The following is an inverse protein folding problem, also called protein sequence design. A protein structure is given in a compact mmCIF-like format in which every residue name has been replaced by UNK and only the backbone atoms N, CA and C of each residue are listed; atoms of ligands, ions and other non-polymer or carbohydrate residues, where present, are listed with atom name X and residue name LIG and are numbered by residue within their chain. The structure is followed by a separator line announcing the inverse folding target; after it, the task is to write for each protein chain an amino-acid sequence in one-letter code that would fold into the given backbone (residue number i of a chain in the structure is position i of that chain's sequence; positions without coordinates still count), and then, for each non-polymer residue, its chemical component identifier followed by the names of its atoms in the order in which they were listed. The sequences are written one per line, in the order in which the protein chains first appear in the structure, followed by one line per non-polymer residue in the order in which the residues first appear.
data_IF_427136984915
#
_entry.id   IF_427136984915
#
_cell.length_a   1.000
_cell.length_b   1.000
_cell.length_c   1.000
_cell.angle_alpha   90.00
_cell.angle_beta   90.00
_cell.angle_gamma   90.00
#
_symmetry.space_group_name_H-M   'P 1'
#
loop_
_entity.id
_entity.type
_entity.pdbx_description
1 polymer ?
#
# COMPACT_ATOMS: atom_id res chain seq x y z
N UNK A 1 -0.93 26.74 -70.10
CA UNK A 1 -1.00 26.01 -70.54
C UNK A 1 -0.57 24.77 -69.72
N UNK A 2 -1.43 23.96 -69.38
CA UNK A 2 -1.02 23.35 -67.66
C UNK A 2 -1.06 21.74 -68.54
N UNK A 3 0.06 21.31 -68.51
CA UNK A 3 0.18 20.02 -69.17
C UNK A 3 -0.46 19.20 -68.36
N UNK A 4 -1.48 18.60 -67.90
CA UNK A 4 -2.08 17.36 -67.62
C UNK A 4 -0.71 16.75 -67.66
N UNK A 5 -0.15 16.14 -66.70
CA UNK A 5 1.07 15.23 -66.08
C UNK A 5 -0.13 13.83 -66.79
N UNK A 6 0.31 12.90 -67.68
CA UNK A 6 -0.49 11.77 -68.13
C UNK A 6 -0.11 10.78 -66.69
N UNK A 7 -1.54 10.55 -65.81
CA UNK A 7 -1.20 9.67 -64.95
C UNK A 7 -0.76 8.07 -65.59
N UNK A 8 0.40 8.55 -66.09
CA UNK A 8 1.47 7.19 -66.61
C UNK A 8 1.90 5.92 -65.14
N UNK A 9 1.14 4.85 -65.24
CA UNK A 9 1.51 3.73 -64.21
C UNK A 9 3.18 3.89 -63.37
N UNK A 10 3.92 4.73 -64.29
CA UNK A 10 5.43 4.53 -64.02
C UNK A 10 5.34 5.53 -62.47
N UNK A 11 4.74 6.47 -62.49
CA UNK A 11 4.97 6.97 -60.63
C UNK A 11 4.58 6.28 -59.77
N UNK A 12 3.60 5.53 -59.81
CA UNK A 12 2.99 4.58 -59.27
C UNK A 12 4.04 3.41 -58.95
N UNK A 13 4.69 3.06 -59.86
CA UNK A 13 6.16 1.79 -59.60
C UNK A 13 7.20 2.48 -59.32
N UNK A 14 7.58 3.79 -59.71
CA UNK A 14 8.40 4.04 -58.86
C UNK A 14 8.35 4.53 -57.23
N UNK A 15 7.13 4.89 -56.77
CA UNK A 15 6.53 4.74 -55.66
C UNK A 15 6.80 3.77 -55.43
N UNK A 16 6.39 2.53 -55.66
CA UNK A 16 6.77 1.22 -55.04
C UNK A 16 7.66 0.44 -54.65
N UNK A 17 8.86 0.97 -56.11
CA UNK A 17 10.52 0.94 -55.42
C UNK A 17 10.76 1.12 -54.50
N UNK A 18 10.87 2.38 -54.34
CA UNK A 18 11.05 3.61 -53.00
C UNK A 18 11.07 3.24 -51.61
N UNK A 19 9.05 2.61 -52.17
CA UNK A 19 8.68 2.26 -50.38
C UNK A 19 9.76 0.89 -50.33
N UNK A 20 9.76 0.08 -51.20
CA UNK A 20 10.46 -1.48 -51.25
C UNK A 20 11.84 -1.02 -51.01
N UNK A 21 12.75 -0.08 -51.30
CA UNK A 21 13.77 0.31 -50.59
C UNK A 21 14.12 0.91 -49.41
N UNK A 22 13.11 1.67 -49.11
CA UNK A 22 13.25 2.48 -47.92
C UNK A 22 12.53 1.34 -46.65
N UNK A 23 11.62 0.40 -46.75
CA UNK A 23 10.91 -0.71 -46.11
C UNK A 23 12.10 -1.70 -45.83
N UNK A 24 12.57 -1.91 -47.01
CA UNK A 24 14.32 -3.04 -46.59
C UNK A 24 14.93 -2.49 -45.67
N UNK A 25 15.54 -1.04 -46.28
CA UNK A 25 16.22 -0.69 -44.90
C UNK A 25 16.08 -0.34 -43.77
N UNK A 26 15.01 -0.02 -43.70
CA UNK A 26 14.29 0.29 -42.00
C UNK A 26 14.24 -1.02 -41.48
N UNK A 27 13.77 -2.56 -42.06
CA UNK A 27 13.71 -3.38 -41.46
C UNK A 27 15.18 -4.11 -40.89
N UNK A 28 16.51 -4.13 -41.59
CA UNK A 28 17.67 -4.25 -41.60
C UNK A 28 18.03 -3.43 -40.06
N UNK A 29 17.57 -2.44 -40.28
CA UNK A 29 17.76 -1.14 -38.71
C UNK A 29 17.39 -1.88 -37.51
N UNK A 30 15.99 -2.39 -37.79
CA UNK A 30 15.36 -2.60 -36.85
C UNK A 30 16.43 -4.02 -36.32
N UNK A 31 16.28 -5.28 -36.87
CA UNK A 31 16.74 -6.44 -36.96
C UNK A 31 18.31 -6.28 -36.15
N UNK A 32 19.04 -5.52 -36.83
CA UNK A 32 20.46 -5.11 -36.10
C UNK A 32 20.58 -4.23 -35.23
N UNK A 33 19.60 -3.15 -34.69
CA UNK A 33 19.39 -2.38 -33.43
C UNK A 33 19.29 -3.91 -32.24
N UNK A 34 18.18 -4.51 -32.24
CA UNK A 34 18.23 -5.66 -31.36
C UNK A 34 19.32 -6.26 -31.26
N UNK A 35 20.05 -7.23 -31.87
CA UNK A 35 20.97 -7.70 -32.39
C UNK A 35 22.08 -7.04 -31.44
N UNK A 36 22.36 -5.59 -31.83
CA UNK A 36 24.05 -4.91 -31.23
C UNK A 36 23.43 -4.55 -29.82
N UNK A 37 22.09 -4.38 -29.42
CA UNK A 37 21.84 -4.22 -28.04
C UNK A 37 21.76 -5.47 -27.05
N UNK A 38 21.52 -6.50 -27.81
CA UNK A 38 21.42 -8.18 -27.12
C UNK A 38 23.41 -8.00 -26.65
N UNK A 39 24.14 -7.82 -27.83
CA UNK A 39 25.05 -7.97 -27.30
C UNK A 39 26.17 -6.94 -26.09
N UNK A 40 25.73 -5.24 -26.63
CA UNK A 40 25.86 -4.86 -25.00
C UNK A 40 25.22 -5.20 -23.76
N UNK A 41 24.70 -5.85 -23.96
CA UNK A 41 23.39 -6.54 -22.55
C UNK A 41 24.40 -7.66 -22.08
N UNK A 42 24.94 -7.95 -23.32
CA UNK A 42 25.59 -9.68 -22.94
C UNK A 42 27.41 -9.18 -22.16
N UNK A 43 27.82 -7.98 -22.85
CA UNK A 43 28.94 -7.59 -22.20
C UNK A 43 28.55 -7.18 -21.02
N UNK A 44 27.74 -6.07 -20.57
CA UNK A 44 27.89 -5.42 -19.70
C UNK A 44 27.27 -6.65 -18.32
N UNK A 45 26.82 -8.13 -18.67
CA UNK A 45 26.16 -9.05 -17.90
C UNK A 45 27.40 -9.59 -17.79
N UNK A 46 28.34 -10.05 -18.44
CA UNK A 46 29.40 -10.41 -18.27
C UNK A 46 30.59 -10.20 -17.29
N UNK A 47 30.69 -8.97 -17.90
CA UNK A 47 31.19 -7.46 -16.74
C UNK A 47 31.14 -8.12 -15.28
N UNK A 48 29.72 -7.98 -15.29
CA UNK A 48 29.16 -8.09 -13.47
C UNK A 48 29.74 -8.84 -13.40
N UNK A 49 29.32 -10.18 -13.76
CA UNK A 49 29.20 -11.77 -13.21
C UNK A 49 31.04 -11.68 -13.12
N UNK A 50 32.11 -11.38 -13.00
CA UNK A 50 33.27 -10.98 -13.19
C UNK A 50 34.03 -9.98 -12.18
N UNK A 51 32.86 -9.44 -11.88
CA UNK A 51 32.87 -8.37 -10.50
C UNK A 51 32.06 -8.34 -9.71
N UNK A 52 31.41 -9.78 -9.05
CA UNK A 52 30.68 -10.11 -8.29
C UNK A 52 31.07 -9.96 -7.17
N UNK A 53 32.05 -10.23 -6.54
CA UNK A 53 32.34 -9.76 -5.34
C UNK A 53 32.60 -8.51 -4.48
N UNK A 54 32.51 -7.69 -5.52
CA UNK A 54 32.31 -6.25 -5.03
C UNK A 54 31.20 -5.40 -4.44
N UNK A 55 30.78 -5.56 -3.46
CA UNK A 55 29.51 -4.71 -2.71
C UNK A 55 29.27 -3.38 -3.57
N UNK A 56 27.82 -3.32 -4.22
CA UNK A 56 27.53 -1.77 -4.33
C UNK A 56 28.18 -1.45 -6.07
N UNK A 57 29.60 -2.21 -6.53
CA UNK A 57 30.01 -2.37 -7.61
C UNK A 57 28.70 -1.97 -9.39
N UNK A 58 27.84 -2.60 -9.30
CA UNK A 58 26.47 -2.73 -9.98
C UNK A 58 26.26 -1.02 -10.23
N UNK A 59 25.50 -0.85 -8.79
CA UNK A 59 25.45 0.76 -8.95
C UNK A 59 25.81 1.78 -9.36
N UNK A 60 26.94 2.05 -9.28
CA UNK A 60 27.95 2.95 -9.67
C UNK A 60 28.80 2.37 -11.54
N UNK A 61 28.44 1.49 -11.83
CA UNK A 61 28.92 0.60 -13.60
C UNK A 61 27.73 1.45 -14.26
N UNK A 62 26.57 1.81 -14.14
CA UNK A 62 25.89 1.97 -14.90
C UNK A 62 25.92 3.90 -14.67
N UNK A 63 26.30 4.15 -13.80
CA UNK A 63 26.23 5.64 -14.10
C UNK A 63 27.54 6.12 -14.65
N UNK A 64 28.31 5.54 -14.37
CA UNK A 64 29.84 5.44 -15.28
C UNK A 64 29.91 4.96 -16.87
N UNK A 65 29.40 3.79 -17.11
CA UNK A 65 29.08 3.50 -18.72
C UNK A 65 28.02 4.62 -19.55
N UNK A 66 26.83 5.35 -18.37
CA UNK A 66 26.09 6.44 -19.12
C UNK A 66 27.04 7.32 -19.29
N UNK A 67 28.04 8.24 -18.92
CA UNK A 67 28.91 9.19 -19.03
C UNK A 67 29.93 8.95 -20.06
N UNK A 68 30.66 7.60 -20.39
CA UNK A 68 31.46 6.87 -21.01
C UNK A 68 31.24 6.66 -22.38
N UNK A 69 30.00 6.25 -22.83
CA UNK A 69 29.10 5.95 -23.98
C UNK A 69 28.17 7.03 -24.61
N UNK A 70 28.13 8.01 -23.67
CA UNK A 70 26.82 9.08 -23.89
C UNK A 70 25.05 8.45 -24.23
N UNK A 71 25.17 7.31 -23.43
CA UNK A 71 23.38 6.50 -23.08
C UNK A 71 23.11 6.25 -21.95
N UNK A 72 22.09 6.71 -22.41
CA UNK A 72 21.16 6.87 -20.92
C UNK A 72 21.52 5.31 -19.85
N UNK A 73 21.69 5.92 -18.79
CA UNK A 73 21.41 4.80 -17.50
C UNK A 73 20.38 3.34 -17.93
N UNK A 74 19.22 3.94 -17.63
CA UNK A 74 17.85 3.58 -17.93
C UNK A 74 18.18 2.18 -19.22
N UNK A 75 18.38 2.44 -20.26
CA UNK A 75 18.70 2.28 -21.89
C UNK A 75 20.00 0.87 -21.51
N UNK A 76 20.82 1.35 -21.20
CA UNK A 76 22.03 0.64 -20.69
C UNK A 76 21.59 -0.54 -19.81
N UNK A 77 20.96 -0.25 -18.71
CA UNK A 77 20.06 -1.48 -18.07
C UNK A 77 19.20 -2.27 -18.54
N UNK A 78 18.97 -1.42 -19.39
CA UNK A 78 17.39 -2.62 -20.50
C UNK A 78 17.68 -3.42 -20.94
N UNK A 79 19.21 -2.86 -21.82
CA UNK A 79 20.09 -4.02 -22.34
C UNK A 79 20.64 -5.06 -21.61
N UNK A 80 20.97 -5.36 -20.46
CA UNK A 80 21.36 -5.92 -20.20
C UNK A 80 20.46 -7.04 -19.25
N UNK A 81 18.85 -6.53 -18.60
CA UNK A 81 18.07 -7.35 -18.48
C UNK A 81 17.71 -7.95 -20.15
N UNK A 82 18.03 -7.36 -21.42
CA UNK A 82 17.45 -8.43 -22.43
C UNK A 82 17.82 -9.25 -22.21
N UNK A 83 19.11 -8.98 -22.48
CA UNK A 83 20.16 -10.67 -22.72
C UNK A 83 19.82 -11.65 -21.91
N UNK A 84 19.68 -10.66 -20.48
CA UNK A 84 19.47 -12.03 -19.16
C UNK A 84 18.12 -12.49 -19.17
N UNK A 85 17.10 -12.16 -20.29
CA UNK A 85 15.59 -12.72 -19.68
C UNK A 85 15.79 -13.56 -21.35
N UNK A 86 16.37 -12.90 -22.41
CA UNK A 86 16.79 -13.59 -23.56
C UNK A 86 18.33 -14.36 -23.90
N UNK A 87 18.49 -15.53 -23.18
CA UNK A 87 19.92 -15.74 -23.23
C UNK A 87 20.60 -16.07 -24.56
N UNK A 88 19.00 -17.05 -25.54
CA UNK A 88 19.55 -16.72 -26.71
C UNK A 88 18.59 -16.17 -27.77
N UNK A 89 19.13 -15.43 -28.74
CA UNK A 89 18.12 -14.74 -29.44
C UNK A 89 18.20 -15.24 -30.66
N UNK A 90 16.62 -16.33 -30.91
CA UNK A 90 16.05 -16.69 -32.04
C UNK A 90 16.63 -16.12 -33.19
N UNK A 91 16.53 -16.64 -34.15
CA UNK A 91 16.98 -15.91 -35.67
C UNK A 91 15.60 -16.30 -35.96
N UNK A 92 15.54 -15.07 -37.08
CA UNK A 92 13.81 -15.17 -37.33
C UNK A 92 12.90 -14.76 -37.40
N UNK A 93 12.85 -14.07 -36.04
CA UNK A 93 11.80 -13.35 -35.19
C UNK A 93 12.09 -11.88 -35.33
N UNK A 94 11.58 -11.36 -36.06
CA UNK A 94 11.37 -9.90 -36.24
C UNK A 94 11.00 -8.99 -35.64
N UNK A 95 10.80 -9.43 -34.12
CA UNK A 95 10.08 -7.96 -33.43
C UNK A 95 11.27 -7.43 -33.13
N UNK A 96 11.23 -5.95 -33.26
CA UNK A 96 11.75 -4.67 -32.72
C UNK A 96 12.58 -4.33 -31.52
N UNK A 97 13.30 -3.39 -31.22
CA UNK A 97 13.72 -3.16 -29.54
C UNK A 97 12.18 -2.67 -28.62
N UNK A 98 11.29 -1.73 -29.35
CA UNK A 98 10.44 -1.63 -28.57
C UNK A 98 9.32 -2.57 -28.35
N UNK A 99 9.16 -3.60 -29.15
CA UNK A 99 8.59 -4.56 -28.54
C UNK A 99 8.94 -5.87 -28.09
N UNK A 100 10.42 -5.83 -27.92
CA UNK A 100 11.37 -6.76 -26.65
C UNK A 100 11.28 -5.77 -25.36
N UNK A 101 11.15 -4.22 -25.28
CA UNK A 101 11.10 -3.75 -24.20
C UNK A 101 9.61 -3.65 -23.45
N UNK A 102 8.87 -3.87 -24.72
CA UNK A 102 7.21 -4.90 -23.87
C UNK A 102 7.03 -5.81 -23.07
N UNK A 103 7.71 -7.03 -23.56
CA UNK A 103 8.02 -7.98 -23.57
C UNK A 103 8.55 -8.53 -22.19
N UNK A 104 9.82 -7.95 -21.93
CA UNK A 104 10.63 -6.98 -20.82
C UNK A 104 9.78 -7.25 -19.53
N UNK A 105 8.52 -6.27 -19.71
CA UNK A 105 7.80 -5.90 -18.48
C UNK A 105 6.83 -7.05 -18.06
N UNK A 106 6.57 -8.06 -18.93
CA UNK A 106 5.79 -9.36 -18.69
C UNK A 106 6.55 -10.35 -17.70
N UNK A 107 6.14 -10.30 -16.19
CA UNK A 107 7.22 -11.37 -15.20
C UNK A 107 7.14 -12.94 -15.80
N UNK A 108 6.04 -13.42 -15.88
CA UNK A 108 5.87 -15.08 -15.98
C UNK A 108 6.69 -14.85 -17.37
N UNK A 109 7.84 -16.35 -17.54
CA UNK A 109 8.78 -16.46 -18.47
C UNK A 109 7.86 -17.36 -19.46
N UNK A 110 7.17 -18.10 -19.44
CA UNK A 110 6.25 -18.79 -20.16
C UNK A 110 5.14 -17.80 -20.82
N UNK A 111 4.29 -16.99 -20.14
CA UNK A 111 3.76 -16.14 -21.01
C UNK A 111 4.43 -15.06 -21.62
N UNK A 112 5.61 -14.50 -21.78
CA UNK A 112 6.63 -13.82 -22.06
C UNK A 112 6.95 -14.30 -23.65
N UNK A 113 7.26 -15.81 -23.85
CA UNK A 113 7.44 -16.37 -24.70
C UNK A 113 6.74 -16.76 -25.84
N UNK A 114 5.09 -17.11 -25.36
CA UNK A 114 3.89 -17.26 -26.09
C UNK A 114 3.48 -16.15 -26.54
N UNK A 115 3.59 -15.03 -25.98
CA UNK A 115 3.74 -13.44 -26.87
C UNK A 115 4.72 -13.11 -27.58
N UNK A 116 5.72 -13.46 -27.20
CA UNK A 116 7.01 -13.01 -28.59
C UNK A 116 6.78 -14.42 -29.51
N UNK A 117 6.38 -15.81 -29.54
CA UNK A 117 5.72 -16.32 -30.79
C UNK A 117 4.80 -15.63 -31.56
N UNK A 118 3.73 -15.47 -30.68
CA UNK A 118 2.64 -15.15 -31.29
C UNK A 118 2.50 -13.82 -31.90
N UNK A 119 3.23 -12.93 -31.51
CA UNK A 119 3.83 -11.64 -31.78
C UNK A 119 4.77 -11.26 -33.54
N UNK A 120 5.73 -12.49 -33.22
CA UNK A 120 6.12 -13.20 -34.57
C UNK A 120 5.84 -13.38 -35.46
N UNK A 121 4.58 -14.56 -35.35
CA UNK A 121 3.88 -15.40 -36.20
C UNK A 121 3.07 -14.29 -36.81
N UNK A 122 2.48 -13.67 -36.16
CA UNK A 122 0.91 -12.69 -36.75
C UNK A 122 1.60 -11.18 -37.38
N UNK A 123 3.24 -11.07 -37.37
CA UNK A 123 3.85 -10.01 -37.56
C UNK A 123 3.65 -8.56 -36.83
N UNK A 124 3.15 -8.71 -35.54
CA UNK A 124 2.83 -7.72 -34.57
C UNK A 124 3.60 -6.36 -34.76
N UNK A 125 2.68 -5.38 -34.85
CA UNK A 125 3.35 -4.10 -34.71
C UNK A 125 3.37 -3.90 -33.41
N UNK A 126 4.90 -3.18 -32.68
CA UNK A 126 5.08 -2.77 -31.40
C UNK A 126 3.77 -2.30 -30.75
N UNK A 127 2.94 -1.11 -31.39
CA UNK A 127 2.06 -1.00 -30.89
C UNK A 127 0.54 -1.78 -30.58
N UNK A 128 0.19 -2.98 -31.32
CA UNK A 128 -0.67 -4.26 -31.51
C UNK A 128 -0.25 -4.87 -30.12
N UNK A 129 1.11 -5.16 -29.78
CA UNK A 129 1.71 -5.83 -28.58
C UNK A 129 1.31 -5.57 -27.41
N UNK A 130 2.09 -4.09 -27.16
CA UNK A 130 1.77 -3.13 -26.05
C UNK A 130 0.35 -3.47 -25.54
N UNK A 131 -0.76 -2.88 -26.53
CA UNK A 131 -2.20 -2.57 -26.42
C UNK A 131 -2.51 -4.34 -25.62
N UNK A 132 -2.01 -5.59 -26.36
CA UNK A 132 -2.58 -7.02 -25.98
C UNK A 132 -1.41 -6.97 -24.71
N UNK A 133 -0.65 -6.53 -24.21
CA UNK A 133 -0.03 -6.78 -22.83
C UNK A 133 -1.00 -5.77 -22.20
N UNK A 134 -1.15 -4.64 -22.06
CA UNK A 134 -1.78 -3.86 -21.44
C UNK A 134 -3.04 -4.48 -21.31
N UNK A 135 -3.93 -5.39 -22.23
CA UNK A 135 -5.58 -5.95 -22.31
C UNK A 135 -5.47 -6.98 -21.43
N UNK A 136 -4.22 -7.83 -21.51
CA UNK A 136 -3.64 -8.91 -20.71
C UNK A 136 -3.87 -8.80 -19.58
N UNK A 137 -3.11 -7.49 -19.07
CA UNK A 137 -2.93 -7.31 -17.54
C UNK A 137 -4.53 -6.55 -17.17
N UNK A 138 -5.29 -5.74 -17.42
CA UNK A 138 -6.74 -5.38 -17.43
C UNK A 138 -7.43 -6.72 -17.05
N UNK A 139 -7.17 -7.68 -18.17
CA UNK A 139 -8.25 -9.10 -17.55
C UNK A 139 -7.37 -9.87 -16.32
N UNK A 140 -6.04 -9.68 -16.07
CA UNK A 140 -5.30 -10.54 -15.12
C UNK A 140 -6.19 -9.56 -13.67
N UNK A 141 -6.01 -8.13 -13.96
CA UNK A 141 -6.78 -7.22 -12.61
C UNK A 141 -8.19 -7.39 -12.64
N UNK A 142 -8.85 -7.66 -13.70
CA UNK A 142 -10.71 -7.90 -13.81
C UNK A 142 -10.80 -9.15 -13.22
N UNK A 143 -9.64 -10.30 -13.17
CA UNK A 143 -10.12 -11.12 -12.83
C UNK A 143 -8.90 -12.07 -11.35
N UNK A 144 -9.48 -11.34 -10.47
CA UNK A 144 -9.01 -11.90 -9.19
C UNK A 144 -10.08 -12.83 -8.75
N UNK A 145 -9.82 -13.91 -8.63
CA UNK A 145 -11.10 -14.68 -7.94
C UNK A 145 -11.79 -14.60 -7.01
N UNK A 146 -13.17 -14.39 -6.55
CA UNK A 146 -13.59 -13.84 -5.53
C UNK A 146 -13.00 -15.34 -4.68
N UNK A 147 -11.48 -14.86 -4.09
CA UNK A 147 -11.26 -15.27 -2.34
C UNK A 147 -12.06 -14.42 -1.88
N UNK A 148 -13.02 -15.15 -1.29
CA UNK A 148 -13.73 -14.55 0.16
C UNK A 148 -12.46 -13.86 1.39
N UNK A 149 -13.08 -12.03 0.92
CA UNK A 149 -12.71 -12.33 1.88
C UNK A 149 -12.74 -11.95 3.33
N UNK A 150 -11.94 -12.20 4.00
CA UNK A 150 -12.51 -12.99 5.52
C UNK A 150 -12.51 -11.57 6.25
N UNK A 151 -13.67 -11.85 6.95
CA UNK A 151 -14.69 -10.58 7.94
C UNK A 151 -13.77 -10.72 9.18
N UNK A 152 -13.28 -9.28 9.33
CA UNK A 152 -12.59 -9.36 10.81
C UNK A 152 -13.80 -9.44 11.88
N UNK A 153 -13.94 -10.16 13.02
CA UNK A 153 -14.62 -10.22 13.97
C UNK A 153 -14.20 -8.89 14.98
N UNK A 154 -14.99 -8.35 15.10
CA UNK A 154 -14.72 -6.64 15.95
C UNK A 154 -15.85 -6.75 16.97
N UNK A 155 -15.69 -5.96 17.72
CA UNK A 155 -17.23 -5.39 19.06
C UNK A 155 -17.11 -4.04 18.82
N UNK A 156 -18.28 -3.32 18.78
CA UNK A 156 -18.25 -1.93 18.65
C UNK A 156 -18.07 -1.04 19.33
N UNK A 157 -17.47 -1.54 20.89
CA UNK A 157 -17.47 -1.20 22.45
C UNK A 157 -18.34 0.01 23.13
N UNK A 158 -17.86 0.68 23.73
CA UNK A 158 -18.67 1.66 24.69
C UNK A 158 -17.61 2.85 25.06
N UNK A 159 -18.27 3.72 24.72
CA UNK A 159 -17.45 5.63 24.80
C UNK A 159 -17.47 5.36 26.31
N UNK A 160 -16.75 6.60 26.56
CA UNK A 160 -16.79 7.07 28.38
C UNK A 160 -17.09 5.94 29.57
N UNK A 161 -16.64 4.87 29.05
CA UNK A 161 -16.69 3.51 30.28
C UNK A 161 -15.66 3.11 30.55
N UNK A 162 -15.58 3.17 31.75
CA UNK A 162 -13.98 2.60 32.36
C UNK A 162 -14.05 1.49 33.86
N UNK A 163 -13.56 0.46 34.20
CA UNK A 163 -13.28 -0.08 34.89
C UNK A 163 -12.57 0.43 36.38
N UNK A 164 -13.15 0.13 37.18
CA UNK A 164 -12.67 0.44 38.66
C UNK A 164 -11.69 -0.61 39.04
N UNK A 165 -10.62 -0.06 39.47
CA UNK A 165 -9.36 -1.33 40.24
C UNK A 165 -8.84 -1.07 41.61
N UNK A 166 -8.76 -1.64 42.48
CA UNK A 166 -8.16 -1.91 43.49
C UNK A 166 -7.76 -0.62 44.27
N UNK A 167 -7.89 -0.15 45.22
CA UNK A 167 -6.37 1.26 45.83
C UNK A 167 -5.34 0.30 46.02
N UNK A 168 -4.03 1.32 45.46
CA UNK A 168 -2.69 0.78 45.67
C UNK A 168 -2.10 1.97 46.93
N UNK A 169 -1.51 1.25 46.94
CA UNK A 169 -0.71 1.81 47.92
C UNK A 169 0.36 2.83 47.49
N UNK A 170 0.33 4.34 47.49
CA UNK A 170 1.19 5.28 47.38
C UNK A 170 2.78 5.54 48.00
N UNK A 171 3.45 5.83 47.33
CA UNK A 171 4.73 5.90 47.61
C UNK A 171 4.87 6.83 48.57
N UNK A 172 3.56 7.77 49.00
CA UNK A 172 3.85 8.13 50.37
C UNK A 172 3.24 7.85 51.62
N UNK A 173 2.85 6.56 51.42
CA UNK A 173 2.74 5.68 52.22
C UNK A 173 1.40 5.17 52.55
N UNK A 174 0.22 6.20 51.92
CA UNK A 174 -0.87 6.20 52.19
C UNK A 174 -1.82 5.60 50.88
N UNK A 175 -2.86 4.53 51.22
CA UNK A 175 -3.56 4.13 50.48
C UNK A 175 -4.71 4.92 49.37
N UNK A 176 -4.40 4.69 48.54
CA UNK A 176 -5.27 5.29 47.47
C UNK A 176 -6.97 5.42 47.67
N UNK A 177 -7.37 6.02 47.22
CA UNK A 177 -9.17 5.76 46.72
C UNK A 177 -9.51 4.47 45.68
N UNK A 178 -10.01 4.16 45.46
CA UNK A 178 -10.74 3.46 44.10
C UNK A 178 -9.95 4.11 42.68
N UNK A 179 -9.31 3.06 42.10
CA UNK A 179 -8.81 3.66 40.70
C UNK A 179 -9.63 3.36 39.20
N UNK A 180 -9.62 4.82 38.44
CA UNK A 180 -10.16 4.20 37.82
C UNK A 180 -9.16 3.93 36.51
N UNK A 181 -9.48 3.15 35.31
CA UNK A 181 -8.97 2.62 34.59
C UNK A 181 -9.01 2.79 33.01
N UNK A 182 -7.76 4.01 33.05
CA UNK A 182 -8.14 4.73 31.95
C UNK A 182 -7.84 4.16 30.39
N UNK A 183 -6.95 2.74 30.58
CA UNK A 183 -5.93 2.15 29.82
C UNK A 183 -4.54 2.67 29.46
N UNK A 184 -3.94 2.65 28.61
CA UNK A 184 -2.11 3.24 28.34
C UNK A 184 -1.78 2.43 29.62
N UNK A 185 -1.56 2.26 30.43
CA UNK A 185 -1.39 2.10 31.79
C UNK A 185 -1.55 3.36 32.76
N UNK A 186 -2.63 3.97 32.29
CA UNK A 186 -2.90 4.96 33.03
C UNK A 186 -4.13 4.78 34.30
N UNK A 187 -4.04 5.47 35.45
CA UNK A 187 -5.19 5.45 36.09
C UNK A 187 -5.58 6.56 37.08
N UNK A 188 -6.65 7.20 36.98
CA UNK A 188 -6.82 8.06 38.06
C UNK A 188 -7.61 8.10 39.37
N UNK A 189 -7.27 8.55 40.59
CA UNK A 189 -8.25 8.23 41.68
C UNK A 189 -9.94 8.40 41.74
N UNK A 190 -10.33 7.72 41.84
CA UNK A 190 -12.06 7.54 41.80
C UNK A 190 -12.42 8.57 43.21
N UNK A 191 -12.58 9.72 43.16
CA UNK A 191 -13.19 10.28 44.50
C UNK A 191 -14.27 10.10 45.41
N UNK A 192 -14.23 9.96 46.16
CA UNK A 192 -16.00 9.95 46.58
C UNK A 192 -16.88 11.08 46.86
N UNK A 193 -15.92 12.09 46.55
CA UNK A 193 -16.63 13.24 46.18
C UNK A 193 -17.71 13.14 45.17
N UNK A 194 -16.81 12.69 43.81
CA UNK A 194 -17.10 12.63 42.84
C UNK A 194 -18.54 11.20 42.09
N UNK A 195 -18.40 10.52 43.33
CA UNK A 195 -19.67 9.40 43.62
C UNK A 195 -20.73 9.92 43.47
N UNK A 196 -21.27 10.92 44.22
CA UNK A 196 -22.81 11.37 44.80
C UNK A 196 -23.37 10.51 45.51
N UNK A 197 -22.89 9.54 46.23
CA UNK A 197 -23.52 8.72 47.06
C UNK A 197 -23.72 7.07 46.06
N UNK A 198 -22.84 6.79 44.74
CA UNK A 198 -23.05 5.66 43.98
C UNK A 198 -21.96 4.76 44.46
N UNK A 199 -22.70 3.36 45.06
CA UNK A 199 -21.92 2.31 45.80
C UNK A 199 -21.21 1.28 44.67
N UNK A 200 -20.39 1.74 44.83
CA UNK A 200 -19.02 0.88 43.78
C UNK A 200 -18.20 0.02 44.11
N UNK A 201 -17.26 -0.57 43.75
CA UNK A 201 -16.07 -1.74 43.74
C UNK A 201 -15.41 -2.07 42.89
N UNK A 202 -14.21 -2.39 43.52
CA UNK A 202 -13.33 -2.74 42.51
C UNK A 202 -13.74 -3.85 41.31
N UNK A 203 -13.59 -3.57 40.03
CA UNK A 203 -14.02 -4.63 39.15
C UNK A 203 -15.23 -4.39 38.55
N UNK A 204 -16.36 -3.40 39.26
CA UNK A 204 -17.21 -2.98 38.20
C UNK A 204 -16.70 -1.89 37.10
N UNK A 205 -17.54 -1.60 36.47
CA UNK A 205 -17.78 -0.84 35.52
C UNK A 205 -18.57 0.55 35.96
N UNK A 206 -17.90 2.12 35.56
CA UNK A 206 -18.95 2.80 35.24
C UNK A 206 -18.58 3.53 34.40
N UNK A 207 -19.66 4.61 33.48
CA UNK A 207 -19.87 5.28 32.86
C UNK A 207 -20.09 7.14 32.97
N UNK A 208 -19.15 7.54 32.39
CA UNK A 208 -18.90 9.09 32.80
C UNK A 208 -20.01 9.88 31.93
N UNK A 209 -20.64 10.19 32.50
CA UNK A 209 -21.89 11.40 31.63
C UNK A 209 -21.76 12.82 32.19
N UNK A 210 -21.93 13.37 31.19
CA UNK A 210 -21.04 14.91 31.35
C UNK A 210 -22.54 15.72 31.78
N UNK A 211 -22.54 16.57 32.77
CA UNK A 211 -23.79 17.30 33.16
C UNK A 211 -23.01 18.90 33.09
N UNK A 212 -22.95 19.54 32.39
CA UNK A 212 -22.70 20.97 32.33
C UNK A 212 -21.06 20.59 32.30
N UNK A 213 -20.48 21.17 33.66
CA UNK A 213 -19.02 21.18 33.93
C UNK A 213 -18.70 20.28 34.71
N UNK A 214 -19.72 19.27 35.07
CA UNK A 214 -18.88 18.19 36.30
C UNK A 214 -19.58 17.49 36.06
N UNK A 215 -18.15 15.82 36.11
CA UNK A 215 -18.76 14.80 35.01
C UNK A 215 -19.79 13.98 36.93
N UNK A 216 -20.71 13.39 36.34
CA UNK A 216 -21.63 12.21 37.20
C UNK A 216 -21.40 11.23 36.31
N UNK A 217 -20.92 10.11 37.10
CA UNK A 217 -20.95 8.87 37.14
C UNK A 217 -22.41 7.81 37.14
N UNK A 218 -22.53 6.83 35.91
CA UNK A 218 -23.30 5.88 36.14
C UNK A 218 -22.22 4.51 36.68
N UNK A 219 -23.20 3.85 37.47
CA UNK A 219 -22.78 2.26 37.38
C UNK A 219 -23.45 1.30 36.32
N UNK A 220 -22.80 0.64 35.44
CA UNK A 220 -22.90 -0.29 34.27
C UNK A 220 -22.50 -1.87 34.26
N UNK A 221 -22.61 -2.55 33.53
CA UNK A 221 -22.89 -3.60 33.49
C UNK A 221 -22.11 -3.83 31.93
N UNK A 222 -21.04 -3.93 31.87
CA UNK A 222 -20.83 -4.43 30.23
C UNK A 222 -19.65 -5.26 30.38
N UNK A 223 -19.65 -6.23 28.81
CA UNK A 223 -18.85 -6.75 28.85
C UNK A 223 -17.12 -6.12 29.02
N UNK A 224 -16.23 -7.02 29.03
CA UNK A 224 -14.83 -6.32 29.15
C UNK A 224 -14.02 -6.05 27.70
N UNK A 225 -14.92 -6.34 26.41
CA UNK A 225 -14.48 -6.32 25.24
C UNK A 225 -15.01 -5.44 24.71
N UNK A 226 -15.67 -4.58 26.16
CA UNK A 226 -16.63 -3.50 25.53
C UNK A 226 -16.09 -1.76 25.88
N UNK A 227 -14.93 -2.58 27.03
CA UNK A 227 -14.38 -1.42 27.33
C UNK A 227 -13.15 -0.76 26.06
N UNK A 228 -12.35 0.31 26.63
CA UNK A 228 -10.81 1.20 26.22
C UNK A 228 -11.47 1.24 24.76
N UNK A 229 -12.39 2.45 24.46
CA UNK A 229 -12.95 2.52 23.18
C UNK A 229 -12.76 4.32 23.52
N UNK A 230 -12.30 4.70 22.28
CA UNK A 230 -11.94 6.05 23.12
C UNK A 230 -12.09 7.29 21.47
N UNK A 231 -12.46 8.36 21.62
CA UNK A 231 -12.29 9.32 20.43
C UNK A 231 -10.52 9.79 20.57
N UNK A 232 -10.34 9.48 19.48
CA UNK A 232 -8.87 10.04 19.04
C UNK A 232 -8.76 10.98 17.71
N UNK A 233 -7.65 11.92 17.95
CA UNK A 233 -7.20 12.49 16.72
C UNK A 233 -5.93 12.30 15.57
N UNK A 234 -6.25 11.98 14.32
CA UNK A 234 -5.58 11.39 13.70
C UNK A 234 -4.34 12.85 13.78
N UNK A 235 -2.55 12.46 13.42
CA UNK A 235 -1.74 13.69 14.24
C UNK A 235 -0.90 12.86 12.54
N UNK A 236 -0.57 11.65 12.35
CA UNK A 236 0.26 11.57 11.41
C UNK A 236 -0.20 9.99 11.07
N UNK A 237 0.03 9.82 9.58
CA UNK A 237 -0.08 8.01 9.01
C UNK A 237 1.24 8.16 8.69
N UNK A 238 1.67 6.92 9.38
CA UNK A 238 2.95 6.27 9.13
C UNK A 238 3.18 5.32 7.97
N UNK A 239 2.53 4.05 7.89
CA UNK A 239 1.89 3.36 6.88
C UNK A 239 0.65 2.94 6.74
N UNK A 240 0.34 1.87 5.88
CA UNK A 240 -0.81 1.40 5.52
C UNK A 240 -1.77 1.23 6.99
N UNK A 241 -1.17 0.74 7.86
CA UNK A 241 -1.97 -0.02 9.13
C UNK A 241 -1.09 0.73 9.94
N UNK A 242 -0.42 1.84 10.38
CA UNK A 242 0.08 2.26 11.52
C UNK A 242 0.17 3.14 11.63
N UNK A 243 -0.65 4.25 12.79
CA UNK A 243 -0.65 5.68 12.46
C UNK A 243 -0.21 6.42 13.93
N UNK A 244 -0.44 7.81 13.75
CA UNK A 244 -0.21 8.61 15.15
C UNK A 244 -1.38 8.89 15.59
N UNK A 245 -2.09 8.95 16.64
CA UNK A 245 -2.98 9.73 17.44
C UNK A 245 -2.78 9.99 18.48
N UNK A 246 -3.54 11.56 18.69
CA UNK A 246 -3.61 11.66 19.79
C UNK A 246 -5.27 11.42 20.59
N UNK A 247 -5.42 10.70 21.71
CA UNK A 247 -6.24 9.80 22.03
C UNK A 247 -6.48 10.50 23.89
N UNK A 248 -8.17 11.02 23.45
CA UNK A 248 -8.65 11.07 24.70
C UNK A 248 -9.39 10.48 25.53
N UNK A 249 -8.42 10.16 26.78
CA UNK A 249 -8.64 8.77 27.76
C UNK A 249 -10.28 9.52 28.70
N UNK A 250 -10.52 10.60 28.57
CA UNK A 250 -11.53 11.38 29.30
C UNK A 250 -10.64 12.16 30.15
N UNK A 251 -11.54 13.39 31.35
CA UNK A 251 -10.94 13.36 32.26
C UNK A 251 -9.88 14.56 32.16
N UNK A 252 -9.41 15.01 30.91
CA UNK A 252 -8.96 16.00 30.11
C UNK A 252 -7.40 15.43 29.94
N UNK A 253 -7.21 14.39 30.32
CA UNK A 253 -6.33 14.01 29.53
C UNK A 253 -6.33 13.26 27.94
N UNK A 254 -5.06 13.85 27.14
CA UNK A 254 -5.02 13.87 25.79
C UNK A 254 -3.41 13.00 25.85
N UNK A 255 -3.36 11.60 25.36
CA UNK A 255 -1.82 11.14 25.07
C UNK A 255 -1.46 11.26 24.04
N UNK A 256 -0.21 11.22 23.48
CA UNK A 256 0.04 10.42 21.98
C UNK A 256 0.43 9.52 21.67
N UNK A 257 -0.25 8.43 21.26
CA UNK A 257 0.12 7.08 20.65
C UNK A 257 -0.10 6.58 19.44
N UNK A 258 1.11 5.23 19.03
CA UNK A 258 1.11 4.79 18.18
C UNK A 258 0.38 3.85 18.14
N UNK A 259 -0.56 3.80 17.17
CA UNK A 259 -1.59 2.59 16.92
C UNK A 259 -0.94 1.88 15.70
N UNK A 260 -1.34 0.41 15.51
CA UNK A 260 -1.35 -0.28 14.93
C UNK A 260 -2.73 -1.37 14.48
N UNK A 261 -3.28 -1.44 13.16
CA UNK A 261 -4.58 -1.82 12.80
C UNK A 261 -4.52 -3.61 13.01
N UNK A 262 -5.39 -3.85 13.83
CA UNK A 262 -5.49 -5.63 14.33
C UNK A 262 -6.03 -6.18 13.19
N UNK A 263 -5.32 -6.91 13.36
CA UNK A 263 -6.00 -8.29 12.08
C UNK A 263 -5.29 -8.13 11.20
N UNK A 264 -4.62 -7.10 10.17
CA UNK A 264 -4.27 -7.13 9.12
C UNK A 264 -2.57 -6.43 8.80
N UNK A 265 -1.92 -6.73 8.14
CA UNK A 265 -0.57 -6.22 7.63
C UNK A 265 -0.63 -5.41 6.15
N UNK A 266 -0.20 -4.41 5.85
CA UNK A 266 -0.40 -3.55 4.39
C UNK A 266 1.11 -3.99 4.12
N UNK A 267 1.73 -4.31 2.96
CA UNK A 267 2.61 -4.39 2.49
C UNK A 267 3.56 -3.04 2.54
N UNK A 268 5.00 -3.74 2.42
CA UNK A 268 6.25 -2.82 2.96
C UNK A 268 5.69 -1.44 2.51
N UNK A 269 6.32 -0.05 3.16
CA UNK A 269 6.00 1.29 2.36
C UNK A 269 6.99 1.69 1.29
N UNK A 270 8.35 0.81 1.04
CA UNK A 270 9.35 1.01 -0.04
C UNK A 270 8.57 0.43 -1.46
N UNK A 271 7.45 -0.04 -1.46
CA UNK A 271 6.89 -0.71 -2.43
C UNK A 271 5.30 -0.13 -2.83
N UNK A 272 5.24 -0.04 -4.41
CA UNK A 272 4.39 0.59 -4.99
C UNK A 272 3.12 0.36 -4.29
N UNK A 273 2.95 -0.90 -3.71
CA UNK A 273 1.44 -1.15 -3.58
C UNK A 273 1.10 -0.76 -1.65
N UNK A 274 2.48 -0.71 -1.10
CA UNK A 274 2.41 -0.13 0.67
C UNK A 274 2.22 1.25 0.62
N UNK A 275 2.61 1.92 -0.60
CA UNK A 275 2.54 3.44 -0.89
C UNK A 275 1.40 3.70 -1.21
N UNK A 276 0.50 2.60 -2.07
CA UNK A 276 -0.79 2.74 -1.99
C UNK A 276 -1.58 2.62 -1.06
N UNK A 277 -1.61 2.05 -0.20
CA UNK A 277 -2.52 1.95 1.03
C UNK A 277 -2.08 2.83 1.80
N UNK A 278 -1.03 3.43 2.30
CA UNK A 278 -0.99 4.74 2.62
C UNK A 278 -1.56 5.94 2.34
N UNK A 279 -1.46 6.27 1.05
CA UNK A 279 -2.17 7.21 0.25
C UNK A 279 -4.08 7.03 0.71
N UNK A 280 -4.41 5.57 0.52
CA UNK A 280 -5.89 5.66 0.97
C UNK A 280 -5.88 6.24 2.40
N UNK A 281 -5.92 5.50 3.33
CA UNK A 281 -5.83 5.46 4.55
C UNK A 281 -5.62 7.34 4.73
N UNK A 282 -4.79 8.06 4.01
CA UNK A 282 -4.22 9.33 4.00
C UNK A 282 -5.73 10.49 3.76
N UNK A 283 -6.25 9.61 2.60
CA UNK A 283 -7.72 10.17 1.60
C UNK A 283 -9.10 9.92 2.49
N UNK A 284 -8.57 8.99 3.13
CA UNK A 284 -9.98 8.70 4.34
C UNK A 284 -10.64 9.31 5.40
N UNK A 285 -8.87 9.85 6.00
CA UNK A 285 -9.24 10.38 7.20
C UNK A 285 -8.45 11.88 7.33
N UNK A 286 -8.32 12.23 6.27
CA UNK A 286 -7.65 13.63 5.61
C UNK A 286 -9.45 15.15 5.91
N UNK A 287 -9.02 15.76 7.14
CA UNK A 287 -9.99 16.74 7.67
C UNK A 287 -10.78 15.97 8.83
N UNK A 288 -10.43 14.70 9.05
CA UNK A 288 -11.61 14.62 9.66
C UNK A 288 -11.16 14.77 11.11
N UNK A 289 -12.35 15.35 11.85
CA UNK A 289 -12.18 16.27 12.99
C UNK A 289 -11.87 14.95 14.38
N UNK A 290 -12.52 14.04 14.21
CA UNK A 290 -12.02 12.86 14.84
C UNK A 290 -12.19 11.44 14.17
N UNK A 291 -11.82 10.61 15.26
CA UNK A 291 -11.35 9.49 14.75
C UNK A 291 -12.20 8.35 16.18
N UNK A 292 -12.76 7.09 15.98
CA UNK A 292 -13.11 6.27 17.02
C UNK A 292 -12.28 5.16 17.26
N UNK A 293 -11.43 4.78 17.85
CA UNK A 293 -10.32 3.76 18.21
C UNK A 293 -10.57 2.89 19.27
N UNK A 294 -10.50 1.57 19.28
CA UNK A 294 -10.66 0.64 20.45
C UNK A 294 -9.41 -0.39 20.31
N UNK A 295 -8.64 -0.35 21.48
CA UNK A 295 -7.99 -0.89 21.83
C UNK A 295 -8.19 -2.55 22.48
N UNK A 296 -7.15 -3.54 22.34
CA UNK A 296 -7.30 -4.42 23.04
C UNK A 296 -6.78 -5.06 23.52
N UNK A 297 -5.02 -4.45 24.14
CA UNK A 297 -4.19 -4.86 24.67
C UNK A 297 -3.87 -3.55 25.53
N UNK A 298 -3.40 -3.63 26.64
CA UNK A 298 -3.09 -2.64 27.66
C UNK A 298 -1.72 -2.60 27.58
N UNK A 299 -0.87 -3.72 26.74
CA UNK A 299 0.26 -3.71 26.45
C UNK A 299 0.62 -4.15 24.83
N UNK A 300 1.51 -3.16 24.76
CA UNK A 300 2.35 -2.53 23.49
C UNK A 300 3.03 -4.10 22.63
N UNK A 301 2.86 -3.82 21.36
CA UNK A 301 3.49 -5.23 20.54
C UNK A 301 4.98 -5.04 20.32
N UNK A 302 5.53 -5.93 19.59
CA UNK A 302 7.45 -5.55 19.84
C UNK A 302 7.68 -4.96 19.49
N UNK A 303 7.31 -3.61 18.79
CA UNK A 303 7.30 -2.20 18.45
C UNK A 303 7.00 -1.22 18.88
N UNK A 304 6.25 -1.40 20.12
CA UNK A 304 5.87 -0.44 21.51
C UNK A 304 5.07 0.50 20.47
N UNK A 305 3.65 -0.40 19.99
CA UNK A 305 2.37 0.20 18.98
C UNK A 305 1.61 -0.87 20.03
N UNK A 306 0.08 -0.04 20.20
CA UNK A 306 -0.87 -0.29 20.78
C UNK A 306 -1.88 -1.33 19.56
N UNK A 307 -2.70 -2.42 19.83
CA UNK A 307 -3.42 -2.94 18.58
C UNK A 307 -4.90 -2.38 18.12
N UNK A 308 -5.07 -1.64 17.17
CA UNK A 308 -6.44 -0.97 17.59
C UNK A 308 -7.09 -1.35 16.42
N UNK A 309 -8.89 -0.74 16.98
CA UNK A 309 -9.65 -1.02 15.90
C UNK A 309 -9.78 0.35 15.18
N UNK A 310 -10.26 0.98 14.66
CA UNK A 310 -10.43 2.31 14.19
C UNK A 310 -12.19 2.35 13.00
N UNK A 311 -12.70 3.31 13.76
CA UNK A 311 -14.02 3.42 13.01
C UNK A 311 -13.73 5.00 12.69
N UNK A 312 -14.63 5.73 11.72
CA UNK A 312 -14.85 6.63 10.74
C UNK A 312 -16.27 6.79 10.10
N UNK A 313 -16.45 8.70 10.21
CA UNK A 313 -17.53 9.02 9.07
C UNK A 313 -16.92 10.02 8.80
N UNK A 314 -17.11 10.57 7.42
CA UNK A 314 -16.71 11.87 6.60
C UNK A 314 -18.01 12.66 6.85
N UNK A 315 -19.44 12.42 7.39
CA UNK A 315 -20.79 13.00 7.11
C UNK A 315 -20.89 12.82 8.92
N UNK A 316 -20.99 12.38 9.38
CA UNK A 316 -21.37 12.46 11.02
C UNK A 316 -20.17 12.76 11.58
N UNK A 317 -20.95 13.79 12.92
CA UNK A 317 -19.96 14.55 13.92
C UNK A 317 -20.52 14.09 15.07
N UNK A 318 -21.29 13.33 15.67
CA UNK A 318 -21.67 12.57 16.83
C UNK A 318 -20.79 11.61 17.15
N UNK A 319 -19.69 11.38 18.04
CA UNK A 319 -19.02 9.89 18.59
C UNK A 319 -20.05 9.13 18.68
N UNK A 320 -20.94 9.01 19.12
CA UNK A 320 -21.58 7.73 19.35
C UNK A 320 -22.58 7.04 18.13
N UNK A 321 -22.96 7.88 17.19
CA UNK A 321 -23.05 7.43 16.10
C UNK A 321 -21.94 7.02 15.23
N UNK A 322 -20.67 7.39 15.02
CA UNK A 322 -19.83 7.55 14.81
C UNK A 322 -19.14 5.92 14.82
N UNK A 323 -19.36 5.74 16.46
CA UNK A 323 -19.31 4.34 16.78
C UNK A 323 -20.31 3.27 16.48
N UNK A 324 -21.40 3.45 16.32
CA UNK A 324 -22.35 2.82 16.54
C UNK A 324 -22.20 1.79 14.58
N UNK A 325 -22.33 3.03 13.85
CA UNK A 325 -22.08 3.34 12.44
C UNK A 325 -21.46 3.20 11.46
N UNK A 326 -20.03 3.56 11.71
CA UNK A 326 -19.05 3.96 11.28
C UNK A 326 -18.10 3.28 10.47
N UNK A 327 -17.33 3.68 9.27
CA UNK A 327 -16.86 2.23 8.58
C UNK A 327 -16.04 2.14 9.46
N UNK A 328 -15.32 1.07 9.06
CA UNK A 328 -14.28 -0.07 9.95
C UNK A 328 -13.67 0.21 9.03
N UNK A 329 -12.41 0.77 9.26
CA UNK A 329 -10.85 0.83 8.84
C UNK A 329 -10.65 -0.47 8.25
N UNK A 330 -10.15 -1.20 9.46
CA UNK A 330 -9.48 -2.70 9.29
C UNK A 330 -9.96 -3.42 7.58
N UNK A 331 -11.32 -3.32 8.21
CA UNK A 331 -12.03 -4.57 7.28
C UNK A 331 -11.66 -3.69 5.57
N UNK A 332 -12.27 -2.46 5.48
CA UNK A 332 -12.25 -1.82 4.44
C UNK A 332 -10.78 -1.72 3.74
N UNK A 333 -9.67 -2.12 4.32
CA UNK A 333 -8.61 -2.25 3.70
C UNK A 333 -8.31 -3.35 2.90
N UNK A 334 -9.04 -5.04 3.74
CA UNK A 334 -8.85 -5.79 3.31
C UNK A 334 -9.72 -6.15 2.24
N UNK A 335 -11.55 -4.78 2.26
CA UNK A 335 -11.80 -5.25 0.94
C UNK A 335 -11.41 -4.58 -0.47
N UNK A 336 -10.50 -3.73 -0.07
CA UNK A 336 -9.64 -3.06 -1.42
C UNK A 336 -8.79 -3.99 -1.63
N UNK A 337 -8.13 -5.08 -0.97
CA UNK A 337 -7.04 -5.92 -1.63
C UNK A 337 -6.04 -4.63 -1.01
N UNK A 338 -5.71 -3.57 -0.37
CA UNK A 338 -4.20 -2.83 0.61
C UNK A 338 -3.88 -3.69 1.43
N UNK A 339 -4.64 -4.37 1.60
CA UNK A 339 -3.53 -5.11 3.48
C UNK A 339 -4.18 -6.75 3.07
N UNK A 340 -3.72 -8.00 3.89
CA UNK A 340 -3.71 -9.35 4.18
C UNK A 340 -4.22 -9.39 5.60
N UNK A 341 -4.66 -10.56 5.78
CA UNK A 341 -4.92 -10.97 6.81
C UNK A 341 -3.67 -11.47 7.48
N UNK A 342 -3.38 -11.06 8.87
CA UNK A 342 -1.97 -11.44 9.67
C UNK A 342 -2.81 -12.66 9.98
N UNK A 343 -1.84 -13.88 9.53
CA UNK A 343 -2.10 -15.12 10.78
C UNK A 343 -1.47 -15.49 11.71
N UNK A 344 -2.58 -15.54 12.75
CA UNK A 344 -1.68 -15.04 14.60
C UNK A 344 -0.02 -15.89 14.68
#
# INVERSE_FOLDING_TARGET
MNKKLAKTDGYKILVSKIREELGGLELLIKRETVLRYWRVGKYISQHLLENKERAGYGDHLYERLSLDTERDKATLWRMTQFHRTFPILAHGRELNWRSYRALLTVKDDTKRRQLERKAAQEDWKSEQLIKHIKDLRQKEEGFKPLVEIPQLAFTRGRLNSYRLLEPELLPTGQQSSLLIDLGFQMRREFSESESLGLKVKAGECIKVVQKGKTNSFEKISIPEEELFTYRAAVKKIIDGDTLWALIDCGFGRLIRQKLRLRGIDCPELSTTEGQRAKRFVQEKLKNLDFIIIKTYKDTVDKYDRYLSDLFYSRDEKDPQKVLEEGTFLNQELLDKGLAKIMED
#
